data_IF_728011398600
#
_entry.id   IF_728011398600
#
_cell.length_a   1.000
_cell.length_b   1.000
_cell.length_c   1.000
_cell.angle_alpha   90.00
_cell.angle_beta   90.00
_cell.angle_gamma   90.00
#
_symmetry.space_group_name_H-M   'P 1'
#
loop_
_entity.id
_entity.type
_entity.pdbx_description
1 polymer ?
#
# COMPACT_ATOMS: atom_id res chain seq x y z
N UNK A 1 90.20 77.36 -18.84
CA UNK A 1 89.99 76.43 -17.88
C UNK A 1 88.85 76.78 -17.07
N UNK A 2 88.14 77.69 -17.02
CA UNK A 2 86.83 78.33 -16.42
C UNK A 2 85.35 77.74 -17.05
N UNK A 3 85.84 78.11 -18.54
CA UNK A 3 84.29 78.46 -19.31
C UNK A 3 83.57 77.20 -19.32
N UNK A 4 84.79 75.86 -19.46
CA UNK A 4 83.79 74.29 -19.36
C UNK A 4 83.38 74.15 -18.23
N UNK A 5 83.80 74.80 -16.93
CA UNK A 5 82.46 74.17 -15.98
C UNK A 5 81.54 74.92 -15.63
N UNK A 6 81.55 76.06 -15.84
CA UNK A 6 80.48 77.02 -15.84
C UNK A 6 79.03 76.55 -16.85
N UNK A 7 79.30 75.99 -18.02
CA UNK A 7 78.75 75.30 -18.82
C UNK A 7 77.88 74.27 -18.41
N UNK A 8 78.65 73.21 -17.51
CA UNK A 8 78.51 71.90 -16.97
C UNK A 8 77.28 72.44 -16.19
N UNK A 9 77.64 73.07 -14.89
CA UNK A 9 76.99 73.92 -13.86
C UNK A 9 75.55 74.37 -14.13
N UNK A 10 75.52 74.65 -15.51
CA UNK A 10 74.00 75.56 -16.18
C UNK A 10 72.92 74.40 -16.64
N UNK A 11 74.05 72.90 -17.34
CA UNK A 11 73.64 71.66 -17.63
C UNK A 11 72.44 71.18 -16.76
N UNK A 12 73.68 71.08 -15.55
CA UNK A 12 73.53 70.32 -14.31
C UNK A 12 72.08 70.89 -13.62
N UNK A 13 72.16 72.26 -13.43
CA UNK A 13 70.68 72.93 -13.20
C UNK A 13 69.25 73.13 -14.21
N UNK A 14 69.60 72.92 -15.27
CA UNK A 14 68.49 72.78 -16.20
C UNK A 14 67.94 71.33 -16.30
N UNK A 15 68.95 70.51 -15.93
CA UNK A 15 68.15 69.09 -15.50
C UNK A 15 67.27 68.48 -14.02
N UNK A 16 68.07 69.50 -13.51
CA UNK A 16 67.78 69.01 -12.02
C UNK A 16 66.48 70.04 -12.05
N UNK A 17 65.94 71.29 -12.87
CA UNK A 17 64.65 71.99 -13.06
C UNK A 17 63.72 71.10 -13.30
N UNK A 18 64.44 70.44 -14.72
CA UNK A 18 63.44 69.63 -15.82
C UNK A 18 62.73 68.46 -14.66
N UNK A 19 63.50 67.76 -13.49
CA UNK A 19 63.25 66.56 -13.19
C UNK A 19 62.30 67.48 -12.15
N UNK A 20 62.14 68.12 -11.17
CA UNK A 20 61.41 68.89 -10.01
C UNK A 20 60.06 69.33 -11.27
N UNK A 21 59.96 69.43 -12.15
CA UNK A 21 58.98 69.85 -12.74
C UNK A 21 58.24 68.95 -13.28
N UNK A 22 58.82 67.68 -13.58
CA UNK A 22 58.07 66.34 -14.04
C UNK A 22 57.40 66.10 -12.81
N UNK A 23 58.20 65.87 -11.62
CA UNK A 23 57.45 65.19 -10.64
C UNK A 23 56.60 66.33 -9.80
N UNK A 24 56.45 67.17 -9.75
CA UNK A 24 54.93 67.92 -9.53
C UNK A 24 54.17 67.91 -10.65
N UNK A 25 54.50 67.79 -11.97
CA UNK A 25 52.96 67.47 -12.59
C UNK A 25 52.46 65.92 -12.70
N UNK A 26 53.28 64.74 -12.23
CA UNK A 26 53.16 63.39 -11.74
C UNK A 26 52.36 63.50 -10.49
N UNK A 27 52.63 64.59 -9.37
CA UNK A 27 52.03 64.68 -8.46
C UNK A 27 50.70 64.93 -8.76
N UNK A 28 50.31 66.23 -9.53
CA UNK A 28 49.07 66.38 -9.37
C UNK A 28 48.37 65.83 -9.73
N UNK A 29 48.45 64.78 -11.42
CA UNK A 29 48.32 63.91 -11.80
C UNK A 29 47.37 62.70 -10.84
N UNK A 30 48.14 62.24 -10.26
CA UNK A 30 47.71 61.35 -9.15
C UNK A 30 46.66 61.80 -8.12
N UNK A 31 46.95 62.80 -8.04
CA UNK A 31 45.74 63.53 -6.87
C UNK A 31 44.48 63.66 -7.60
N UNK A 32 44.40 64.06 -8.67
CA UNK A 32 43.21 64.12 -9.25
C UNK A 32 42.72 63.01 -9.65
N UNK A 33 43.73 61.74 -9.87
CA UNK A 33 42.67 60.25 -10.37
C UNK A 33 42.51 59.56 -9.52
N UNK A 34 43.39 60.32 -7.94
CA UNK A 34 42.81 59.64 -6.53
C UNK A 34 41.30 60.03 -6.28
N UNK A 35 41.18 61.42 -6.87
CA UNK A 35 39.96 62.19 -6.36
C UNK A 35 38.64 61.98 -7.11
N UNK A 36 38.92 61.28 -8.73
CA UNK A 36 37.71 60.97 -9.74
C UNK A 36 37.53 59.70 -8.91
N UNK A 37 38.51 58.53 -8.37
CA UNK A 37 38.35 57.17 -7.95
C UNK A 37 37.29 57.50 -6.73
N UNK A 38 37.59 58.77 -5.48
CA UNK A 38 36.68 58.38 -4.50
C UNK A 38 35.21 58.92 -4.62
N UNK A 39 35.20 59.91 -5.49
CA UNK A 39 34.02 60.56 -6.41
C UNK A 39 33.04 59.42 -6.96
N UNK A 40 33.68 58.64 -8.01
CA UNK A 40 32.95 57.41 -8.60
C UNK A 40 32.25 56.54 -7.55
N UNK A 41 33.11 56.04 -6.15
CA UNK A 41 32.85 54.98 -5.37
C UNK A 41 31.68 55.58 -4.58
N UNK A 42 31.96 56.88 -4.04
CA UNK A 42 30.86 57.61 -3.30
C UNK A 42 29.71 57.14 -3.84
N UNK A 43 29.76 57.56 -5.25
CA UNK A 43 28.11 57.47 -6.26
C UNK A 43 27.71 55.95 -6.46
N UNK A 44 28.93 55.05 -6.15
CA UNK A 44 28.11 53.73 -7.11
C UNK A 44 27.76 52.84 -5.38
N UNK A 45 28.09 53.80 -4.49
CA UNK A 45 28.01 53.27 -3.25
C UNK A 45 26.88 53.91 -2.18
N UNK A 46 26.25 54.98 -3.23
CA UNK A 46 24.92 55.71 -2.63
C UNK A 46 23.91 54.79 -3.57
N UNK A 47 24.10 54.87 -4.95
CA UNK A 47 23.26 53.88 -5.68
C UNK A 47 22.95 52.40 -5.46
N UNK A 48 23.78 51.61 -4.65
CA UNK A 48 24.06 50.50 -4.13
C UNK A 48 23.12 50.63 -2.74
N UNK A 49 23.19 51.21 -1.75
CA UNK A 49 22.51 51.77 -0.61
C UNK A 49 20.80 51.62 -0.74
N UNK A 50 20.32 52.53 -2.12
CA UNK A 50 19.09 53.17 -2.44
C UNK A 50 18.58 51.97 -3.01
N UNK A 51 19.00 51.07 -4.26
CA UNK A 51 18.86 49.96 -4.04
C UNK A 51 18.28 48.33 -3.11
N UNK A 52 19.21 48.62 -2.37
CA UNK A 52 19.15 47.94 -0.82
C UNK A 52 17.47 48.72 -0.10
N UNK A 53 17.94 49.83 0.21
CA UNK A 53 16.63 50.33 0.79
C UNK A 53 15.60 50.18 0.12
N UNK A 54 15.08 50.46 -1.68
CA UNK A 54 14.25 49.99 -2.17
C UNK A 54 13.88 48.55 -2.02
N UNK A 55 14.91 47.65 -2.32
CA UNK A 55 14.54 46.04 -2.02
C UNK A 55 13.80 45.99 -0.53
N UNK A 56 14.17 46.58 0.77
CA UNK A 56 13.27 46.14 2.27
C UNK A 56 12.51 46.88 2.17
N UNK A 57 12.26 47.84 1.48
CA UNK A 57 10.86 48.59 1.42
C UNK A 57 9.88 48.11 0.23
N UNK A 58 10.07 47.05 -0.04
CA UNK A 58 9.52 46.22 -1.17
C UNK A 58 8.64 45.57 -0.09
N UNK A 59 7.16 45.33 -0.58
CA UNK A 59 6.18 44.14 0.36
C UNK A 59 6.93 43.20 0.48
N UNK A 60 7.65 41.93 0.74
CA UNK A 60 7.88 40.53 0.86
C UNK A 60 6.64 40.38 0.79
N UNK A 61 6.04 39.53 -0.45
CA UNK A 61 4.63 39.03 -0.48
C UNK A 61 4.78 37.62 0.28
N UNK A 62 4.22 38.12 0.92
CA UNK A 62 3.19 36.75 2.68
C UNK A 62 3.03 35.91 1.18
N UNK A 63 4.10 34.70 1.37
CA UNK A 63 3.50 33.59 0.65
C UNK A 63 3.07 32.97 2.25
N UNK A 64 2.01 32.85 2.54
CA UNK A 64 1.58 32.13 3.74
C UNK A 64 1.40 30.98 2.49
N UNK A 65 2.43 29.94 2.80
CA UNK A 65 2.22 28.41 2.48
C UNK A 65 2.09 27.83 3.66
N UNK A 66 1.20 27.44 4.11
CA UNK A 66 1.03 26.29 5.10
C UNK A 66 1.45 25.32 4.97
N UNK A 67 2.91 25.43 5.51
CA UNK A 67 3.66 24.34 5.85
C UNK A 67 3.00 23.59 6.48
N UNK A 68 2.19 22.68 6.20
CA UNK A 68 1.55 21.37 7.22
C UNK A 68 3.13 20.43 7.24
N UNK A 69 3.24 21.23 8.83
CA UNK A 69 3.95 19.86 9.55
C UNK A 69 3.65 18.53 9.41
N UNK A 70 4.08 17.93 8.95
CA UNK A 70 3.38 16.27 9.63
C UNK A 70 4.50 15.71 11.08
N UNK A 71 4.86 16.66 11.27
CA UNK A 71 5.29 16.54 13.22
C UNK A 71 4.33 16.51 14.11
N UNK A 72 2.79 16.46 13.72
CA UNK A 72 1.82 16.44 14.96
C UNK A 72 1.97 14.60 15.23
N UNK A 73 2.21 14.70 16.56
CA UNK A 73 1.94 13.31 16.86
C UNK A 73 0.72 12.80 17.07
N UNK A 74 -0.39 13.42 16.76
CA UNK A 74 -1.17 12.93 16.38
C UNK A 74 -1.68 12.16 14.56
N UNK A 75 -1.21 13.02 14.00
CA UNK A 75 -1.12 12.38 12.71
C UNK A 75 -0.45 11.10 12.07
N UNK A 76 1.10 11.44 13.15
CA UNK A 76 2.07 9.85 13.33
C UNK A 76 1.22 8.61 14.06
N UNK A 77 0.30 9.14 15.00
CA UNK A 77 -0.21 7.83 15.75
C UNK A 77 -1.51 7.37 14.83
N UNK A 78 -2.52 8.29 14.44
CA UNK A 78 -4.00 8.13 13.44
C UNK A 78 -2.93 7.30 12.28
N UNK A 79 -2.01 7.36 11.36
CA UNK A 79 -1.56 6.54 10.41
C UNK A 79 -0.74 4.95 11.06
N UNK A 80 -0.11 5.21 12.32
CA UNK A 80 0.18 3.76 12.95
C UNK A 80 -1.05 3.09 13.11
N UNK A 81 -2.40 3.65 13.70
CA UNK A 81 -3.35 3.10 14.16
C UNK A 81 -4.26 2.87 13.15
N UNK A 82 -4.00 3.48 11.61
CA UNK A 82 -4.79 2.58 10.38
C UNK A 82 -3.95 1.66 9.89
N UNK A 83 -2.05 2.01 10.21
CA UNK A 83 -2.04 0.64 9.75
C UNK A 83 -2.16 -0.91 10.60
N UNK A 84 -2.15 -0.37 11.70
CA UNK A 84 -2.63 -1.54 12.88
C UNK A 84 -4.01 -2.45 12.68
N UNK A 85 -4.88 -1.20 12.31
CA UNK A 85 -6.29 -1.69 11.75
C UNK A 85 -6.53 -2.57 10.74
N UNK A 86 -5.64 -2.13 9.61
CA UNK A 86 -5.44 -2.54 8.52
C UNK A 86 -4.98 -4.10 8.52
N UNK A 87 -3.70 -4.50 9.37
CA UNK A 87 -3.19 -5.54 10.00
C UNK A 87 -4.26 -6.69 10.63
N UNK A 88 -4.77 -6.04 11.81
CA UNK A 88 -5.40 -6.35 12.37
C UNK A 88 -6.58 -7.47 11.55
N UNK A 89 -7.46 -6.28 10.33
CA UNK A 89 -8.36 -6.83 9.42
C UNK A 89 -8.10 -7.97 8.51
N UNK A 90 -7.17 -7.92 8.17
CA UNK A 90 -6.32 -9.06 7.08
C UNK A 90 -5.95 -10.38 7.86
N UNK A 91 -5.85 -10.23 9.43
CA UNK A 91 -5.01 -11.07 9.95
C UNK A 91 -6.75 -11.78 10.71
N UNK A 92 -7.52 -10.69 10.93
CA UNK A 92 -9.06 -11.50 11.42
C UNK A 92 -9.68 -12.34 10.42
N UNK A 93 -9.27 -11.91 9.12
CA UNK A 93 -10.08 -12.48 8.01
C UNK A 93 -9.36 -13.70 7.45
N UNK A 94 -7.81 -13.65 8.00
CA UNK A 94 -6.82 -14.86 7.41
C UNK A 94 -7.47 -16.17 8.42
N UNK A 95 -7.38 -15.70 9.80
CA UNK A 95 -8.11 -16.50 11.27
C UNK A 95 -9.14 -17.20 11.19
N UNK A 96 -10.06 -16.52 10.90
CA UNK A 96 -11.44 -16.77 10.03
C UNK A 96 -11.66 -17.90 8.95
N UNK A 97 -10.98 -17.55 8.03
CA UNK A 97 -10.72 -18.60 6.70
C UNK A 97 -10.10 -19.39 7.43
N UNK A 98 -9.44 -19.64 8.02
CA UNK A 98 -8.67 -20.60 8.98
C UNK A 98 -9.45 -21.80 9.48
N UNK A 99 -10.55 -21.22 10.26
CA UNK A 99 -11.73 -21.59 11.42
C UNK A 99 -12.62 -22.25 10.44
N UNK A 100 -12.75 -21.53 9.21
CA UNK A 100 -14.16 -22.21 8.22
C UNK A 100 -13.52 -23.51 7.35
N UNK A 101 -12.45 -23.33 7.17
CA UNK A 101 -11.62 -24.12 6.97
C UNK A 101 -11.25 -26.12 7.34
N UNK A 102 -11.42 -25.55 8.93
CA UNK A 102 -11.51 -26.57 9.59
C UNK A 102 -13.02 -26.73 10.25
N UNK A 103 -13.72 -26.12 10.39
CA UNK A 103 -15.22 -26.78 10.46
C UNK A 103 -15.53 -27.27 9.22
N UNK A 104 -15.56 -27.20 7.79
CA UNK A 104 -15.63 -28.16 6.82
C UNK A 104 -15.02 -29.52 6.89
N UNK A 105 -13.39 -29.77 7.59
CA UNK A 105 -13.28 -30.67 7.71
C UNK A 105 -13.58 -31.83 8.80
N UNK A 106 -14.10 -30.94 9.92
CA UNK A 106 -14.44 -31.53 10.40
C UNK A 106 -15.87 -32.35 10.49
N UNK A 107 -16.14 -31.24 9.66
CA UNK A 107 -18.09 -32.22 9.33
C UNK A 107 -18.04 -33.30 8.07
N UNK A 108 -16.90 -33.14 7.04
CA UNK A 108 -16.68 -34.05 6.24
C UNK A 108 -16.34 -35.59 7.21
N UNK A 109 -15.14 -35.11 8.06
CA UNK A 109 -14.62 -36.39 9.08
C UNK A 109 -15.73 -37.25 9.67
N UNK A 110 -16.85 -36.50 9.95
CA UNK A 110 -18.11 -36.83 11.01
C UNK A 110 -19.15 -37.09 10.26
N UNK A 111 -19.42 -36.67 8.40
CA UNK A 111 -19.92 -37.32 7.64
C UNK A 111 -19.58 -38.61 6.98
N UNK A 112 -17.95 -38.32 7.23
CA UNK A 112 -17.58 -39.75 6.54
C UNK A 112 -17.31 -41.39 7.75
N UNK A 113 -17.61 -40.89 8.67
CA UNK A 113 -17.16 -41.81 10.16
C UNK A 113 -19.18 -42.43 9.96
N UNK A 114 -20.03 -41.63 9.73
CA UNK A 114 -21.21 -42.26 9.70
C UNK A 114 -21.57 -43.21 8.72
N UNK A 115 -20.78 -43.43 7.47
CA UNK A 115 -20.57 -44.55 6.72
C UNK A 115 -19.34 -45.18 6.89
N UNK A 116 -19.03 -44.85 7.33
CA UNK A 116 -17.82 -45.88 7.94
C UNK A 116 -17.86 -46.92 8.79
N UNK A 117 -19.53 -46.37 9.51
CA UNK A 117 -19.44 -47.03 10.73
C UNK A 117 -20.32 -48.44 11.06
N UNK A 118 -19.94 -49.27 10.01
CA UNK A 118 -20.39 -50.74 10.64
C UNK A 118 -19.26 -51.22 11.33
N UNK A 119 -18.76 -51.04 12.53
CA UNK A 119 -17.94 -51.26 13.72
C UNK A 119 -16.42 -51.72 13.51
N UNK A 120 -16.41 -52.23 12.33
CA UNK A 120 -15.17 -53.04 12.75
C UNK A 120 -14.55 -53.36 11.40
N UNK A 121 -13.82 -51.90 10.76
CA UNK A 121 -13.36 -51.69 9.87
C UNK A 121 -11.89 -50.79 10.04
N UNK A 122 -10.45 -50.89 10.21
CA UNK A 122 -9.01 -50.17 9.56
C UNK A 122 -9.16 -48.75 9.15
N UNK A 123 -10.22 -48.46 8.51
CA UNK A 123 -10.87 -47.45 7.65
C UNK A 123 -10.88 -46.15 8.67
N UNK A 124 -11.42 -46.11 10.03
CA UNK A 124 -11.29 -44.88 10.51
C UNK A 124 -9.49 -44.61 11.31
N UNK A 125 -8.91 -45.19 11.13
CA UNK A 125 -7.51 -44.67 11.46
C UNK A 125 -6.63 -44.37 10.12
N UNK A 126 -7.31 -45.48 8.38
CA UNK A 126 -7.14 -44.68 7.05
C UNK A 126 -7.32 -42.74 7.20
N UNK A 127 -8.67 -43.04 7.65
CA UNK A 127 -9.05 -41.46 7.57
C UNK A 127 -8.12 -40.49 8.27
N UNK A 128 -8.07 -40.88 10.07
CA UNK A 128 -7.02 -40.18 10.72
C UNK A 128 -5.65 -40.18 10.47
N UNK A 129 -5.20 -40.93 9.28
CA UNK A 129 -3.29 -40.62 9.06
C UNK A 129 -3.52 -39.47 7.57
N UNK A 130 -4.56 -39.37 6.96
CA UNK A 130 -5.17 -38.53 5.41
C UNK A 130 -5.48 -37.27 6.30
N UNK A 131 -6.32 -36.78 7.24
CA UNK A 131 -6.51 -35.53 7.37
C UNK A 131 -6.18 -34.83 8.32
N UNK A 132 -5.32 -35.77 9.18
CA UNK A 132 -4.22 -35.31 10.16
C UNK A 132 -3.42 -35.09 10.13
N UNK A 133 -2.14 -35.92 9.23
CA UNK A 133 -0.56 -36.25 9.62
C UNK A 133 -0.18 -36.20 8.13
N UNK A 134 -0.58 -36.22 6.74
CA UNK A 134 -0.20 -36.12 5.44
C UNK A 134 -1.88 -35.83 4.76
N UNK A 135 -1.90 -34.06 4.89
CA UNK A 135 -3.61 -33.93 3.91
C UNK A 135 -3.13 -34.25 2.05
N UNK A 136 -4.10 -35.47 1.81
CA UNK A 136 -3.58 -35.22 0.42
C UNK A 136 -4.81 -34.80 0.16
N UNK A 137 -5.11 -33.80 -0.97
CA UNK A 137 -6.39 -33.13 -1.44
C UNK A 137 -7.12 -34.02 -2.02
N UNK A 138 -6.69 -35.31 -2.52
CA UNK A 138 -7.61 -36.59 -3.72
C UNK A 138 -8.23 -37.31 -2.77
N UNK A 139 -7.51 -37.57 -1.65
CA UNK A 139 -8.07 -38.33 -0.83
C UNK A 139 -9.59 -37.85 0.00
N UNK A 140 -9.43 -36.67 0.05
CA UNK A 140 -10.47 -35.67 0.89
C UNK A 140 -11.54 -35.41 -0.27
N UNK A 141 -11.23 -35.25 -1.57
CA UNK A 141 -11.91 -35.05 -2.76
C UNK A 141 -12.77 -36.86 -3.17
N UNK A 142 -12.06 -37.95 -3.31
CA UNK A 142 -12.77 -39.36 -3.68
C UNK A 142 -13.58 -39.47 -1.36
N UNK A 143 -13.38 -38.94 -0.77
CA UNK A 143 -14.01 -39.27 0.80
C UNK A 143 -15.41 -38.37 0.36
N UNK A 144 -15.44 -37.01 0.05
CA UNK A 144 -16.57 -36.37 -0.45
C UNK A 144 -17.51 -36.49 -1.51
N UNK A 145 -17.19 -37.46 -2.33
CA UNK A 145 -17.50 -38.06 -3.80
C UNK A 145 -18.03 -38.83 -3.26
N UNK A 146 -18.05 -39.97 -2.24
CA UNK A 146 -18.22 -40.90 -1.62
C UNK A 146 -19.40 -40.96 -1.05
N UNK A 147 -19.28 -39.97 0.15
CA UNK A 147 -19.73 -39.08 1.09
C UNK A 147 -22.03 -38.64 0.13
N UNK A 148 -21.26 -37.86 -0.62
CA UNK A 148 -22.07 -37.34 -1.54
C UNK A 148 -23.14 -39.01 -2.55
N UNK A 149 -22.36 -39.07 -2.48
CA UNK A 149 -22.75 -40.72 -3.14
C UNK A 149 -24.10 -41.81 -2.45
N UNK A 150 -23.19 -42.04 -1.50
CA UNK A 150 -24.15 -42.63 -0.31
C UNK A 150 -25.38 -41.76 0.47
N UNK A 151 -25.30 -40.40 0.47
CA UNK A 151 -26.44 -39.44 0.92
C UNK A 151 -27.10 -39.60 -0.14
N UNK A 152 -27.21 -39.21 -1.22
CA UNK A 152 -27.87 -39.46 -2.16
C UNK A 152 -28.46 -40.41 -2.61
N UNK A 153 -27.94 -42.17 -2.04
CA UNK A 153 -28.49 -43.54 -1.88
C UNK A 153 -29.35 -43.89 -1.04
N UNK A 154 -29.07 -43.32 0.16
CA UNK A 154 -30.15 -43.12 1.45
C UNK A 154 -31.49 -42.55 1.27
N UNK A 155 -31.40 -41.41 0.90
CA UNK A 155 -32.44 -40.53 0.19
C UNK A 155 -33.14 -40.94 -0.64
N UNK A 156 -32.39 -41.36 -1.51
CA UNK A 156 -33.46 -42.41 -2.86
C UNK A 156 -33.84 -43.53 -2.34
N UNK A 157 -33.45 -44.34 -1.92
CA UNK A 157 -34.15 -45.51 -0.93
C UNK A 157 -35.32 -44.96 -0.21
N UNK A 158 -35.16 -44.31 1.05
CA UNK A 158 -36.49 -43.29 1.64
C UNK A 158 -37.40 -43.15 0.64
N UNK A 159 -36.88 -42.21 -0.53
CA UNK A 159 -38.31 -41.98 -1.00
C UNK A 159 -38.80 -43.29 -2.26
N UNK A 160 -38.07 -44.07 -2.40
CA UNK A 160 -38.27 -45.66 -3.25
C UNK A 160 -39.45 -46.15 -2.21
N UNK A 161 -39.14 -46.36 -0.71
CA UNK A 161 -40.11 -46.54 0.40
C UNK A 161 -41.13 -46.19 0.35
N UNK A 162 -41.50 -45.34 0.78
CA UNK A 162 -41.98 -44.60 0.83
C UNK A 162 -43.42 -44.55 -0.43
N UNK A 163 -42.88 -43.83 -1.41
CA UNK A 163 -43.54 -44.71 -3.02
C UNK A 163 -44.27 -46.29 -3.32
N UNK A 164 -43.08 -47.27 -2.87
CA UNK A 164 -43.43 -48.65 -2.28
C UNK A 164 -45.08 -48.52 -1.30
N UNK A 165 -45.05 -48.15 -0.86
CA UNK A 165 -46.12 -47.90 0.61
C UNK A 165 -46.78 -47.08 -0.07
N UNK A 166 -46.67 -46.34 -0.61
CA UNK A 166 -47.89 -45.89 -1.36
C UNK A 166 -48.57 -46.38 -2.47
N UNK A 167 -47.90 -47.13 -3.55
CA UNK A 167 -48.92 -47.85 -4.34
C UNK A 167 -49.20 -48.97 -3.68
N UNK A 168 -48.58 -49.13 -2.79
CA UNK A 168 -49.42 -50.82 -2.23
C UNK A 168 -50.58 -50.23 -1.41
N UNK A 169 -50.67 -49.52 -0.95
CA UNK A 169 -52.03 -48.56 -0.38
C UNK A 169 -52.95 -48.52 -1.27
N UNK A 170 -52.80 -47.95 -2.42
CA UNK A 170 -53.60 -47.72 -3.40
C UNK A 170 -53.98 -49.24 -4.29
N UNK A 171 -53.09 -50.27 -4.07
CA UNK A 171 -53.04 -51.27 -4.91
C UNK A 171 -54.86 -52.09 -4.22
N UNK A 172 -54.43 -52.49 -2.92
CA UNK A 172 -54.82 -52.67 -1.49
C UNK A 172 -56.56 -52.38 -1.76
N UNK A 173 -56.20 -50.84 -2.33
CA UNK A 173 -58.27 -50.28 -2.21
C UNK A 173 -58.88 -50.83 -3.29
N UNK A 174 -58.10 -50.74 -4.04
CA UNK A 174 -58.61 -50.94 -5.94
C UNK A 174 -58.99 -52.52 -5.58
N UNK A 175 -58.41 -53.46 -5.01
CA UNK A 175 -58.39 -54.73 -4.71
C UNK A 175 -59.80 -54.91 -3.93
N UNK A 176 -59.51 -54.03 -2.92
CA UNK A 176 -61.23 -54.61 -2.34
C UNK A 176 -62.14 -53.86 -2.47
N UNK A 177 -62.20 -52.55 -3.55
CA UNK A 177 -63.22 -52.60 -4.26
C UNK A 177 -63.91 -53.37 -5.33
N UNK A 178 -62.45 -54.03 -6.13
CA UNK A 178 -63.06 -55.48 -7.38
C UNK A 178 -63.93 -56.13 -6.71
N UNK A 179 -63.07 -56.36 -5.50
CA UNK A 179 -63.84 -57.76 -4.44
C UNK A 179 -65.15 -57.46 -4.69
N UNK A 180 -65.27 -56.42 -4.04
CA UNK A 180 -66.73 -55.58 -3.53
C UNK A 180 -67.90 -55.98 -4.48
N UNK A 181 -67.27 -55.42 -5.95
CA UNK A 181 -68.03 -55.49 -7.10
C UNK A 181 -68.48 -56.96 -7.86
N UNK A 182 -67.42 -58.01 -7.41
CA UNK A 182 -67.48 -59.49 -8.06
C UNK A 182 -68.10 -59.97 -7.16
N UNK A 183 -68.62 -59.36 -5.79
CA UNK A 183 -69.67 -60.10 -4.89
C UNK A 183 -70.46 -59.55 -5.29
N UNK A 184 -70.99 -58.36 -5.13
CA UNK A 184 -72.35 -58.23 -5.69
C UNK A 184 -73.20 -58.31 -6.77
N UNK A 185 -71.86 -58.57 -8.04
CA UNK A 185 -72.67 -59.61 -9.02
C UNK A 185 -72.74 -60.85 -8.81
N UNK A 186 -72.17 -61.85 -8.22
CA UNK A 186 -72.49 -62.65 -7.70
C UNK A 186 -74.08 -63.23 -7.13
N UNK A 187 -74.19 -61.99 -6.44
CA UNK A 187 -75.48 -61.89 -5.45
C UNK A 187 -77.16 -61.36 -6.19
N UNK A 188 -76.66 -60.74 -7.53
CA UNK A 188 -77.61 -60.28 -8.37
C UNK A 188 -77.90 -61.60 -9.05
N UNK A 189 -77.35 -62.71 -9.59
CA UNK A 189 -77.49 -63.81 -10.22
C UNK A 189 -78.67 -64.97 -9.60
#
# INVERSE_FOLDING_TARGET
KISKLRDAIVVFADLIKAELGKNEQRSKFLVDAVKQMIQGNDVSSKALQDKLEVMNKSPQKKLVTHRFEPTSKYVLLFIGGLALSLVISIWGNLTQWREYQAWEVADLKYRALKMVLPSDDPNVRYLEKHFSVCRDEKVIDDVRNRVAAYEDSIRHHHEMVEMATYKDSIANKLLQESNRIKRAMKSSK
#
